data_IF_078661098306
#
_entry.id   IF_078661098306
#
_cell.length_a   1.000
_cell.length_b   1.000
_cell.length_c   1.000
_cell.angle_alpha   90.00
_cell.angle_beta   90.00
_cell.angle_gamma   90.00
#
_symmetry.space_group_name_H-M   'P 1'
#
loop_
_entity.id
_entity.type
_entity.pdbx_description
1 polymer ?
#
# COMPACT_ATOMS: atom_id res chain seq x y z
N UNK A 1 20.41 25.67 -23.04
CA UNK A 1 19.69 24.74 -22.17
C UNK A 1 20.52 23.13 -22.30
N UNK A 2 20.52 22.79 -20.82
CA UNK A 2 21.05 21.36 -21.46
C UNK A 2 20.09 19.98 -21.66
N UNK A 3 20.75 19.22 -22.58
CA UNK A 3 19.50 18.46 -23.05
C UNK A 3 19.81 16.87 -22.14
N UNK A 4 17.96 16.68 -21.74
CA UNK A 4 17.94 15.75 -20.98
C UNK A 4 17.83 14.62 -21.85
N UNK A 5 18.45 12.96 -21.50
CA UNK A 5 17.69 11.97 -21.83
C UNK A 5 17.50 11.23 -20.88
N UNK A 6 15.95 10.54 -21.43
CA UNK A 6 15.48 9.83 -19.81
C UNK A 6 15.90 8.36 -20.42
N UNK A 7 16.21 7.49 -19.35
CA UNK A 7 16.62 6.38 -18.86
C UNK A 7 15.11 5.42 -18.27
N UNK A 8 14.26 4.78 -19.23
CA UNK A 8 13.40 3.97 -18.28
C UNK A 8 13.80 2.66 -17.95
N UNK A 9 13.39 2.27 -16.50
CA UNK A 9 13.75 1.31 -15.56
C UNK A 9 12.29 0.69 -15.25
N UNK A 10 12.17 -0.43 -15.83
CA UNK A 10 11.01 -1.67 -15.27
C UNK A 10 11.61 -2.38 -13.77
N UNK A 11 10.56 -2.09 -13.16
CA UNK A 11 10.89 -2.95 -11.38
C UNK A 11 10.00 -3.97 -11.32
N UNK A 12 9.00 -3.75 -11.77
CA UNK A 12 7.92 -4.95 -11.51
C UNK A 12 7.27 -4.89 -10.37
N UNK A 13 6.90 -3.89 -9.44
CA UNK A 13 6.58 -3.62 -8.49
C UNK A 13 6.65 -4.07 -7.47
N UNK A 14 8.27 -4.76 -7.80
CA UNK A 14 8.60 -6.01 -6.70
C UNK A 14 9.77 -5.09 -5.77
N UNK A 15 10.51 -5.96 -4.58
CA UNK A 15 11.42 -5.52 -4.05
C UNK A 15 12.89 -5.99 -4.77
N UNK A 16 13.22 -6.47 -4.88
CA UNK A 16 14.23 -7.54 -6.23
C UNK A 16 14.16 -6.21 -7.54
N UNK A 17 12.81 -5.99 -8.05
CA UNK A 17 13.48 -5.64 -9.21
C UNK A 17 13.57 -4.09 -8.76
N UNK A 18 13.07 -3.44 -7.66
CA UNK A 18 13.55 -2.11 -7.15
C UNK A 18 14.80 -2.05 -6.84
N UNK A 19 15.36 -3.02 -6.08
CA UNK A 19 16.87 -3.14 -5.53
C UNK A 19 17.85 -3.61 -6.97
N UNK A 20 17.48 -3.98 -8.45
CA UNK A 20 17.95 -4.42 -9.42
C UNK A 20 18.02 -3.22 -10.46
N UNK A 21 16.84 -2.65 -10.14
CA UNK A 21 17.19 -0.94 -11.28
C UNK A 21 17.86 -0.26 -10.03
N UNK A 22 17.84 0.06 -9.03
CA UNK A 22 18.94 0.71 -8.07
C UNK A 22 19.86 0.52 -8.62
N UNK A 23 20.14 -0.68 -8.14
CA UNK A 23 21.88 -0.57 -8.08
C UNK A 23 22.53 -0.49 -9.69
N UNK A 24 21.78 -0.50 -11.10
CA UNK A 24 21.80 -0.25 -12.26
C UNK A 24 21.91 1.32 -12.41
N UNK A 25 20.80 2.01 -11.80
CA UNK A 25 21.28 3.48 -11.83
C UNK A 25 22.22 4.11 -10.90
N UNK A 26 22.63 3.42 -9.99
CA UNK A 26 23.35 4.12 -9.21
C UNK A 26 24.87 3.98 -9.65
N UNK A 27 25.01 2.92 -10.51
CA UNK A 27 26.77 2.35 -11.05
C UNK A 27 26.73 3.63 -12.58
N UNK A 28 25.41 4.27 -12.98
CA UNK A 28 25.90 4.96 -13.90
C UNK A 28 25.78 6.60 -13.71
N UNK A 29 26.87 7.27 -13.91
CA UNK A 29 27.61 8.46 -13.28
C UNK A 29 26.49 9.68 -14.11
N UNK A 30 26.12 9.13 -15.09
CA UNK A 30 25.51 10.26 -16.11
C UNK A 30 23.87 10.05 -15.57
N UNK A 31 23.81 9.50 -15.04
CA UNK A 31 22.57 10.28 -13.96
C UNK A 31 22.35 10.55 -12.72
N UNK A 32 21.34 12.04 -12.74
CA UNK A 32 21.58 13.28 -11.88
C UNK A 32 20.26 13.08 -11.09
N UNK A 33 19.11 12.64 -11.82
CA UNK A 33 17.96 12.60 -10.75
C UNK A 33 16.70 11.36 -11.46
N UNK A 34 15.95 10.51 -10.10
CA UNK A 34 15.41 9.64 -10.61
C UNK A 34 14.11 9.95 -10.11
N UNK A 35 13.09 10.23 -11.29
CA UNK A 35 11.34 10.18 -11.19
C UNK A 35 11.18 8.56 -10.96
N UNK A 36 10.21 8.19 -9.39
CA UNK A 36 9.98 7.19 -9.30
C UNK A 36 10.13 6.53 -8.00
N UNK A 37 9.81 5.34 -7.61
CA UNK A 37 9.21 4.40 -7.98
C UNK A 37 7.86 4.64 -8.23
N UNK A 38 7.05 3.63 -8.82
CA UNK A 38 5.49 3.54 -8.43
C UNK A 38 5.52 2.65 -6.77
N UNK A 39 5.57 1.58 -6.94
CA UNK A 39 4.83 0.67 -6.11
C UNK A 39 6.53 1.28 -4.86
N UNK A 40 5.47 1.21 -3.46
CA UNK A 40 6.71 1.19 -2.29
C UNK A 40 7.29 0.29 -2.00
N UNK A 41 7.19 -0.72 -2.41
CA UNK A 41 7.76 -2.12 -2.25
C UNK A 41 9.71 -2.05 -3.05
N UNK A 42 9.15 -1.39 -4.27
CA UNK A 42 10.26 -0.99 -4.68
C UNK A 42 11.16 0.09 -4.08
N UNK A 43 10.43 1.45 -3.86
CA UNK A 43 11.44 2.34 -3.06
C UNK A 43 12.06 2.18 -1.45
N UNK A 44 11.88 1.18 -1.52
CA UNK A 44 11.78 0.77 0.36
C UNK A 44 13.25 0.42 0.18
N UNK A 45 13.54 -0.88 -0.83
CA UNK A 45 14.89 -1.17 -0.83
C UNK A 45 15.66 -0.43 -2.07
N UNK A 46 14.86 0.51 -2.70
CA UNK A 46 15.61 0.94 -3.81
C UNK A 46 16.28 2.60 -3.44
N UNK A 47 15.74 3.18 -2.69
CA UNK A 47 15.66 4.52 -2.15
C UNK A 47 17.13 4.68 -1.75
N UNK A 48 17.49 4.06 -0.65
CA UNK A 48 18.77 3.95 0.20
C UNK A 48 19.77 3.84 -1.23
N UNK A 49 19.86 2.77 -2.15
CA UNK A 49 20.75 2.45 -3.17
C UNK A 49 20.81 3.62 -3.57
N UNK A 50 19.95 4.34 -4.26
CA UNK A 50 20.37 5.54 -5.21
C UNK A 50 20.65 6.71 -4.76
N UNK A 51 20.02 7.26 -3.42
CA UNK A 51 20.09 8.45 -2.56
C UNK A 51 21.49 8.15 -2.21
N UNK A 52 22.43 7.07 -1.90
CA UNK A 52 24.05 6.58 -1.27
C UNK A 52 24.66 7.06 -2.57
N UNK A 53 24.53 6.99 -3.50
CA UNK A 53 25.41 7.15 -4.73
C UNK A 53 25.27 9.08 -5.24
N UNK A 54 24.37 9.47 -3.97
CA UNK A 54 24.50 10.95 -4.29
C UNK A 54 23.17 11.77 -5.62
N UNK A 55 22.43 10.48 -5.39
CA UNK A 55 21.23 11.11 -6.74
C UNK A 55 20.07 11.05 -5.89
N UNK A 56 19.19 12.71 -6.20
CA UNK A 56 18.21 12.71 -5.87
C UNK A 56 16.79 12.01 -6.98
N UNK A 57 16.08 11.09 -5.78
CA UNK A 57 14.68 10.39 -6.03
C UNK A 57 13.58 11.40 -5.48
N UNK A 58 12.59 10.88 -6.67
CA UNK A 58 11.24 11.91 -5.89
C UNK A 58 9.94 10.77 -6.58
N UNK A 59 9.35 10.37 -6.12
CA UNK A 59 8.15 9.72 -6.31
C UNK A 59 6.78 10.55 -6.61
N UNK A 60 6.40 10.46 -7.36
CA UNK A 60 4.88 10.80 -7.24
C UNK A 60 3.85 9.55 -7.17
N UNK A 61 4.05 8.62 -6.66
CA UNK A 61 3.23 7.54 -6.17
C UNK A 61 3.66 6.79 -4.95
N UNK A 62 4.50 6.71 -4.22
CA UNK A 62 4.68 5.77 -3.50
C UNK A 62 4.10 6.71 -1.86
N UNK A 63 3.14 5.48 -0.98
CA UNK A 63 2.22 5.97 -0.20
C UNK A 63 3.03 5.77 0.99
N UNK A 64 3.98 4.59 1.14
CA UNK A 64 4.19 4.19 2.51
C UNK A 64 4.88 4.61 3.68
N UNK A 65 4.62 4.39 5.01
CA UNK A 65 4.71 5.59 5.85
C UNK A 65 6.42 5.79 5.81
N UNK A 66 6.80 4.82 5.99
CA UNK A 66 8.08 4.13 6.43
C UNK A 66 9.67 5.00 5.43
N UNK A 67 8.89 5.44 4.01
CA UNK A 67 9.43 5.98 3.37
C UNK A 67 10.01 7.11 3.88
N UNK A 68 9.25 8.09 4.30
CA UNK A 68 9.46 9.32 4.69
C UNK A 68 9.45 9.90 6.32
N UNK A 69 9.22 8.31 7.22
CA UNK A 69 9.32 8.25 8.38
C UNK A 69 10.50 9.16 8.84
N UNK A 70 11.03 10.02 9.71
CA UNK A 70 12.26 10.43 10.30
C UNK A 70 13.14 9.71 10.46
N UNK A 71 13.23 8.65 11.38
CA UNK A 71 14.07 7.41 11.30
C UNK A 71 14.36 6.57 10.73
N UNK A 72 13.76 6.61 9.73
CA UNK A 72 13.93 5.07 8.52
C UNK A 72 14.30 5.99 7.10
N UNK A 73 14.03 7.44 6.78
CA UNK A 73 14.02 7.60 5.29
C UNK A 73 15.41 7.68 4.75
N UNK A 74 15.54 7.48 3.72
CA UNK A 74 16.58 7.63 2.95
C UNK A 74 17.09 9.32 2.49
N UNK A 75 18.10 9.89 2.93
CA UNK A 75 18.25 11.15 2.73
C UNK A 75 18.38 11.16 0.82
N UNK A 76 17.95 12.42 0.39
CA UNK A 76 17.40 12.44 -0.56
C UNK A 76 16.01 11.49 -1.37
N UNK A 77 15.19 10.84 -0.83
CA UNK A 77 14.20 10.70 -1.25
C UNK A 77 13.58 11.77 -0.72
N UNK A 78 12.57 11.75 -1.80
CA UNK A 78 11.15 12.86 -1.48
C UNK A 78 9.24 12.39 -2.09
N UNK A 79 8.73 12.52 -1.92
CA UNK A 79 7.45 12.12 -2.81
C UNK A 79 6.63 13.35 -3.07
N UNK A 80 5.75 13.57 -3.72
CA UNK A 80 4.71 14.20 -4.44
C UNK A 80 3.16 13.84 -3.61
N UNK A 81 3.29 12.29 -3.83
CA UNK A 81 1.95 12.18 -2.96
C UNK A 81 1.77 11.49 -1.85
N UNK A 82 0.72 11.83 -1.20
CA UNK A 82 0.21 11.76 0.28
C UNK A 82 0.99 10.70 0.90
N UNK A 83 0.85 10.75 2.55
CA UNK A 83 1.41 9.53 3.18
C UNK A 83 0.25 8.50 3.42
N UNK A 84 0.18 7.26 3.70
CA UNK A 84 -0.56 6.24 4.09
C UNK A 84 -0.99 6.22 5.57
N UNK A 85 -0.15 7.36 6.54
CA UNK A 85 -0.04 8.06 7.80
C UNK A 85 -1.94 8.95 7.70
N UNK A 86 -2.46 9.43 6.83
CA UNK A 86 -3.53 10.18 6.59
C UNK A 86 -4.15 9.84 5.97
N UNK A 87 -3.74 8.71 4.75
CA UNK A 87 -4.72 8.07 4.34
C UNK A 87 -5.81 6.86 5.30
N UNK A 88 -4.89 6.54 5.65
CA UNK A 88 -5.37 5.29 6.49
C UNK A 88 -6.53 5.72 7.88
N UNK A 89 -6.00 6.94 8.32
CA UNK A 89 -6.62 7.41 9.14
C UNK A 89 -8.10 8.22 8.69
N UNK A 90 -7.78 8.48 7.66
CA UNK A 90 -8.94 9.77 7.09
C UNK A 90 -10.34 8.41 6.60
N UNK A 91 -9.53 7.36 6.71
CA UNK A 91 -10.78 5.93 6.17
C UNK A 91 -11.39 5.54 7.38
N UNK A 92 -10.26 5.44 8.59
CA UNK A 92 -11.05 5.38 9.86
C UNK A 92 -11.93 6.24 10.16
N UNK A 93 -11.41 7.16 10.31
CA UNK A 93 -12.77 8.35 10.76
C UNK A 93 -13.93 8.38 9.44
N UNK A 94 -13.76 7.62 8.51
CA UNK A 94 -14.68 8.26 7.74
C UNK A 94 -16.14 6.78 8.35
N UNK A 95 -15.15 5.41 7.97
CA UNK A 95 -15.74 4.51 8.26
C UNK A 95 -16.48 4.54 9.91
N UNK A 96 -15.81 4.97 10.98
CA UNK A 96 -16.62 4.94 12.38
C UNK A 96 -17.55 6.09 12.24
N UNK A 97 -17.12 7.73 11.87
CA UNK A 97 -18.01 9.00 12.23
C UNK A 97 -18.90 9.16 11.33
N UNK A 98 -18.61 9.01 10.20
CA UNK A 98 -19.87 8.66 8.69
C UNK A 98 -20.93 8.02 9.18
N UNK A 99 -19.87 6.73 8.27
CA UNK A 99 -20.68 5.15 7.98
C UNK A 99 -21.24 4.51 9.40
N UNK A 100 -20.75 5.50 10.49
CA UNK A 100 -21.45 4.29 12.06
C UNK A 100 -21.08 2.66 12.05
N UNK A 101 -19.75 2.62 11.75
CA UNK A 101 -19.51 1.39 11.54
C UNK A 101 -18.64 0.85 12.92
N UNK A 102 -18.99 -0.08 13.52
CA UNK A 102 -18.35 -0.71 15.10
C UNK A 102 -17.35 -1.94 14.64
N UNK A 103 -17.42 -2.74 14.00
CA UNK A 103 -16.72 -4.08 13.63
C UNK A 103 -16.41 -3.81 12.06
N UNK A 104 -15.32 -3.78 12.12
CA UNK A 104 -14.01 -4.06 10.97
C UNK A 104 -12.88 -5.34 10.76
N UNK A 105 -12.69 -5.66 9.45
CA UNK A 105 -12.20 -6.54 9.29
C UNK A 105 -11.17 -5.87 8.27
N UNK A 106 -9.75 -5.97 8.33
CA UNK A 106 -9.28 -5.43 6.69
C UNK A 106 -8.07 -7.07 5.98
N UNK A 107 -7.87 -7.07 5.17
CA UNK A 107 -6.96 -7.29 4.08
C UNK A 107 -6.12 -6.77 4.04
N UNK A 108 -4.91 -7.37 3.47
CA UNK A 108 -3.20 -6.72 2.87
C UNK A 108 -2.61 -7.86 2.13
N UNK A 109 -2.04 -7.41 1.50
CA UNK A 109 -1.24 -8.60 0.08
C UNK A 109 0.32 -8.66 0.83
N UNK A 110 0.55 -8.25 1.65
CA UNK A 110 1.98 -8.23 2.60
C UNK A 110 2.89 -7.05 2.22
N UNK A 111 2.74 -6.30 1.03
CA UNK A 111 3.35 -5.21 0.55
C UNK A 111 3.93 -4.03 2.03
N UNK A 112 4.78 -3.18 1.55
CA UNK A 112 4.54 -2.49 2.41
C UNK A 112 3.92 -1.06 2.59
N UNK A 113 3.07 -1.17 1.29
CA UNK A 113 1.82 -0.09 1.04
C UNK A 113 0.86 -0.98 1.71
N UNK A 114 0.39 -2.05 1.27
CA UNK A 114 -0.94 -2.08 1.55
C UNK A 114 -0.75 -2.65 3.28
N UNK A 115 -0.12 -3.64 3.48
CA UNK A 115 0.11 -3.68 5.24
C UNK A 115 0.25 -2.39 6.16
N UNK A 116 1.23 -1.49 5.53
CA UNK A 116 1.77 -0.51 6.35
C UNK A 116 -0.07 0.45 6.58
N UNK A 117 -0.93 0.94 5.09
CA UNK A 117 -1.91 1.12 5.30
C UNK A 117 -2.95 0.68 6.19
N UNK A 118 -3.43 -0.59 5.80
CA UNK A 118 -4.19 -1.30 6.18
C UNK A 118 -3.83 -1.32 7.91
N UNK A 119 -2.59 -1.30 8.55
CA UNK A 119 -2.22 -0.99 9.80
C UNK A 119 -2.45 0.54 10.60
N UNK A 120 -2.12 1.42 10.13
CA UNK A 120 -2.72 2.69 10.29
C UNK A 120 -4.38 2.99 10.59
N UNK A 121 -4.98 2.47 9.26
CA UNK A 121 -6.08 2.22 9.76
C UNK A 121 -6.95 1.54 10.57
N UNK A 122 -6.81 0.53 11.12
CA UNK A 122 -6.43 -0.46 12.57
C UNK A 122 -6.52 0.27 13.93
N UNK A 123 -5.41 1.02 13.55
CA UNK A 123 -4.69 1.59 14.84
C UNK A 123 -5.48 3.00 15.35
N UNK A 124 -5.86 3.29 14.21
CA UNK A 124 -7.02 4.77 14.23
C UNK A 124 -8.68 4.34 14.46
N UNK A 125 -8.96 2.78 14.08
CA UNK A 125 -10.40 2.52 14.11
C UNK A 125 -10.78 2.06 15.52
N UNK A 126 -9.56 1.78 16.09
CA UNK A 126 -9.10 1.35 17.71
C UNK A 126 -9.32 2.42 18.57
N UNK A 127 -8.47 3.07 18.11
CA UNK A 127 -8.06 4.48 19.04
C UNK A 127 -9.88 5.49 18.90
N UNK A 128 -10.54 5.12 17.78
CA UNK A 128 -11.96 5.67 17.93
C UNK A 128 -12.99 5.18 18.72
N UNK A 129 -12.29 3.77 19.19
CA UNK A 129 -13.84 2.80 19.60
C UNK A 129 -13.91 2.27 19.40
N UNK A 130 -13.52 1.77 17.93
CA UNK A 130 -13.89 0.40 17.24
C UNK A 130 -13.28 -0.63 17.50
N UNK A 131 -13.85 -2.32 16.61
CA UNK A 131 -13.52 -3.44 16.80
C UNK A 131 -12.75 -3.54 15.60
N UNK A 132 -11.98 -4.26 15.46
CA UNK A 132 -11.29 -5.02 14.45
C UNK A 132 -11.29 -6.57 14.55
N UNK A 133 -11.89 -7.28 13.34
CA UNK A 133 -12.68 -7.92 14.13
C UNK A 133 -11.09 -9.34 13.88
N UNK A 134 -10.74 -9.03 12.44
CA UNK A 134 -9.41 -9.30 11.93
C UNK A 134 -8.48 -8.95 11.03
N UNK A 135 -7.36 -8.98 10.69
CA UNK A 135 -5.76 -8.23 9.79
C UNK A 135 -5.91 -9.54 9.23
N UNK A 136 -5.81 -9.72 8.14
CA UNK A 136 -5.57 -11.07 7.03
C UNK A 136 -4.79 -10.23 6.20
N UNK A 137 -3.98 -11.26 5.85
CA UNK A 137 -2.71 -11.52 4.27
C UNK A 137 -3.31 -12.44 3.78
N UNK A 138 -3.28 -11.51 2.17
CA UNK A 138 -3.34 -12.65 1.03
C UNK A 138 -2.20 -12.46 0.24
N UNK A 139 -1.91 -13.62 -0.76
CA UNK A 139 -0.97 -13.57 -2.02
C UNK A 139 -1.28 -12.84 -2.73
N UNK A 140 -0.38 -11.86 -3.43
CA UNK A 140 -0.37 -11.02 -4.71
C UNK A 140 -0.87 -12.03 -5.78
N UNK A 141 -0.57 -13.19 -5.69
CA UNK A 141 -1.36 -14.00 -7.12
C UNK A 141 -2.77 -14.65 -6.34
N UNK A 142 -3.44 -14.92 -5.25
CA UNK A 142 -4.16 -15.61 -4.79
C UNK A 142 -5.68 -14.86 -5.66
N UNK A 143 -6.15 -16.16 -6.49
CA UNK A 143 -7.71 -15.56 -7.30
C UNK A 143 -8.66 -16.41 -6.31
N UNK A 144 -8.85 -17.25 -5.44
CA UNK A 144 -9.68 -17.68 -4.67
C UNK A 144 -9.58 -17.10 -3.47
N UNK A 145 -10.42 -16.21 -3.04
CA UNK A 145 -10.97 -15.47 -1.88
C UNK A 145 -11.57 -15.96 -0.68
N UNK A 146 -12.73 -16.88 -1.18
CA UNK A 146 -13.37 -17.60 -0.66
C UNK A 146 -13.28 -18.48 0.65
N UNK A 147 -11.96 -18.72 0.72
CA UNK A 147 -11.46 -19.53 1.63
C UNK A 147 -11.11 -18.34 3.10
N UNK A 148 -10.24 -17.08 2.64
CA UNK A 148 -9.86 -16.12 3.72
C UNK A 148 -11.64 -15.11 3.94
N UNK A 149 -12.39 -15.24 2.63
CA UNK A 149 -13.83 -14.11 3.31
C UNK A 149 -14.52 -14.79 4.48
N UNK A 150 -14.37 -16.42 4.36
CA UNK A 150 -15.44 -16.96 4.84
C UNK A 150 -14.80 -17.20 6.38
N UNK A 151 -12.97 -17.04 6.75
CA UNK A 151 -12.78 -17.00 8.04
C UNK A 151 -13.14 -15.70 8.62
N UNK A 152 -13.02 -14.35 7.35
CA UNK A 152 -13.38 -13.11 7.96
C UNK A 152 -14.86 -12.76 8.27
N UNK A 153 -15.70 -13.84 7.83
CA UNK A 153 -17.05 -13.77 7.91
C UNK A 153 -17.78 -14.27 9.84
N UNK A 154 -16.45 -14.72 10.32
CA UNK A 154 -17.05 -15.57 11.65
C UNK A 154 -16.71 -14.43 12.64
N UNK A 155 -16.03 -13.35 12.46
CA UNK A 155 -16.51 -12.18 13.02
C UNK A 155 -17.29 -11.03 12.86
N UNK A 156 -18.18 -11.07 11.69
CA UNK A 156 -19.31 -10.71 11.28
C UNK A 156 -19.07 -9.23 11.65
N UNK A 157 -17.97 -8.44 10.44
CA UNK A 157 -17.49 -7.46 10.42
C UNK A 157 -18.44 -6.69 9.57
N UNK A 158 -19.00 -5.09 9.86
CA UNK A 158 -20.03 -4.56 9.54
C UNK A 158 -19.18 -3.59 8.13
N UNK A 159 -17.51 -3.86 8.13
CA UNK A 159 -16.74 -3.15 7.23
C UNK A 159 -15.66 -3.94 6.92
N UNK A 160 -15.75 -3.78 5.42
CA UNK A 160 -14.04 -4.79 5.22
C UNK A 160 -13.11 -3.45 4.42
N UNK A 161 -12.34 -2.79 4.94
CA UNK A 161 -10.64 -2.53 4.58
C UNK A 161 -10.14 -3.13 3.77
N UNK A 162 -9.52 -2.71 2.46
CA UNK A 162 -8.52 -3.86 1.87
C UNK A 162 -7.87 -3.34 0.67
N UNK A 163 -7.01 -2.14 1.48
CA UNK A 163 -5.85 -1.40 0.40
C UNK A 163 -5.02 -2.43 -0.25
N UNK A 164 -5.62 -3.45 -1.19
CA UNK A 164 -4.85 -4.33 -2.30
C UNK A 164 -4.36 -3.45 -3.64
N UNK A 165 -3.93 -3.86 -4.62
CA UNK A 165 -3.87 -3.91 -5.70
C UNK A 165 -4.84 -4.50 -6.51
N UNK A 166 -5.33 -4.13 -7.97
CA UNK A 166 -6.48 -4.09 -8.61
C UNK A 166 -6.34 -6.05 -8.79
N UNK A 167 -5.45 -6.53 -9.15
CA UNK A 167 -5.58 -8.19 -9.04
C UNK A 167 -6.31 -8.69 -7.60
N UNK A 168 -5.83 -8.60 -6.76
CA UNK A 168 -6.83 -9.09 -5.50
C UNK A 168 -8.32 -8.38 -5.22
N UNK A 169 -8.17 -6.98 -5.35
CA UNK A 169 -9.26 -5.87 -5.14
C UNK A 169 -10.19 -6.93 -6.06
N UNK A 170 -10.47 -6.91 -7.22
CA UNK A 170 -11.37 -7.91 -8.01
C UNK A 170 -12.10 -8.78 -7.59
N UNK A 171 -10.72 -9.50 -7.35
CA UNK A 171 -10.90 -10.85 -7.06
C UNK A 171 -11.68 -10.70 -5.43
N UNK A 172 -11.85 -10.07 -4.51
CA UNK A 172 -12.19 -9.79 -3.11
C UNK A 172 -13.84 -9.32 -3.40
N UNK A 173 -14.08 -8.37 -4.24
CA UNK A 173 -14.91 -8.02 -4.75
C UNK A 173 -16.28 -8.59 -5.32
N UNK A 174 -15.52 -9.06 -6.53
CA UNK A 174 -16.33 -10.28 -7.45
C UNK A 174 -17.01 -11.51 -6.43
N UNK A 175 -16.22 -11.36 -5.14
CA UNK A 175 -16.64 -12.91 -4.40
C UNK A 175 -17.16 -12.64 -3.16
N UNK A 176 -17.04 -11.91 -2.46
CA UNK A 176 -17.25 -11.14 -1.03
C UNK A 176 -19.25 -11.77 -1.17
N UNK A 177 -19.95 -11.49 -2.08
CA UNK A 177 -21.78 -11.40 -1.84
C UNK A 177 -22.17 -12.78 -1.93
N UNK A 178 -20.84 -13.96 -2.53
CA UNK A 178 -21.14 -14.89 -2.34
C UNK A 178 -21.04 -15.75 -0.93
N UNK A 179 -19.99 -15.22 -0.17
CA UNK A 179 -19.89 -15.64 1.20
C UNK A 179 -21.12 -15.14 2.45
N UNK A 180 -21.68 -16.25 3.14
CA UNK A 180 -22.81 -15.99 3.66
C UNK A 180 -21.91 -15.38 5.21
N UNK A 181 -23.15 -14.08 5.19
CA UNK A 181 -22.36 -13.17 6.64
C UNK A 181 -21.67 -12.43 5.95
N UNK A 182 -21.38 -12.32 5.11
CA UNK A 182 -21.08 -10.85 4.21
C UNK A 182 -21.73 -10.03 3.37
N UNK A 183 -22.47 -10.57 3.06
CA UNK A 183 -23.71 -10.19 1.85
C UNK A 183 -23.98 -8.58 1.66
N UNK A 184 -23.80 -8.15 3.10
CA UNK A 184 -24.48 -6.81 3.40
C UNK A 184 -22.98 -5.85 3.86
N UNK A 185 -21.91 -6.32 4.08
CA UNK A 185 -20.33 -5.86 4.38
C UNK A 185 -20.02 -4.91 3.69
N UNK A 186 -19.97 -3.16 4.24
CA UNK A 186 -19.36 -2.28 3.09
C UNK A 186 -17.86 -2.99 3.04
N UNK A 187 -17.84 -2.12 1.76
CA UNK A 187 -16.24 -2.35 1.52
C UNK A 187 -15.82 -1.12 0.78
N UNK A 188 -15.01 -0.75 1.51
CA UNK A 188 -13.77 0.05 0.95
C UNK A 188 -12.10 -0.36 0.32
N UNK A 189 -12.06 0.30 -0.34
CA UNK A 189 -10.47 -0.50 -1.15
C UNK A 189 -9.67 1.14 -0.88
N UNK A 190 -8.58 1.25 -1.49
CA UNK A 190 -7.50 2.13 -0.98
C UNK A 190 -7.24 2.47 -2.56
N UNK A 191 -6.27 3.72 -2.87
CA UNK A 191 -5.83 4.38 -4.12
C UNK A 191 -5.02 3.02 -4.69
N UNK A 192 -4.25 1.77 -5.07
CA UNK A 192 -4.07 1.10 -5.52
C UNK A 192 -4.90 0.34 -6.32
N UNK A 193 -6.35 0.64 -5.94
CA UNK A 193 -7.38 -0.37 -6.80
C UNK A 193 -7.45 0.79 -8.21
N UNK A 194 -7.54 1.64 -8.09
CA UNK A 194 -7.31 3.01 -9.39
C UNK A 194 -6.35 2.45 -10.56
#
# INVERSE_FOLDING_TARGET
>A
GHAIKLDGQDSGCSAEGGQTAATKIAADKTVVAVVGTNCSSEAVPGAPIITNAGIFMVSPSNTAVVLTDPAKRAAGYFRTAHSDKFQGAAAADFAFKELKVMKVATIHDGSPYAQGLAQVFVDSFKKLGGTVTSFEAVSPDEKDMKPLLTRIAAGKPDFLYYPVFIGNGAAIASQIRDVPGLEKTIMMGADGIF
#
